data_IF_548545569309
#
_entry.id   IF_548545569309
#
_cell.length_a   1.000
_cell.length_b   1.000
_cell.length_c   1.000
_cell.angle_alpha   90.00
_cell.angle_beta   90.00
_cell.angle_gamma   90.00
#
_symmetry.space_group_name_H-M   'P 1'
#
loop_
_entity.id
_entity.type
_entity.pdbx_description
1 polymer ?
#
# COMPACT_ATOMS: atom_id res chain seq x y z
N UNK A 1 7.60 -1.01 25.19
CA UNK A 1 7.21 -0.53 24.32
C UNK A 1 7.28 -0.60 23.24
N UNK A 2 5.93 -1.67 22.42
CA UNK A 2 5.96 -2.05 21.49
C UNK A 2 5.86 -1.00 20.02
N UNK A 3 7.44 -0.79 19.50
CA UNK A 3 7.29 -0.04 18.17
C UNK A 3 5.99 -0.30 17.57
N UNK A 4 5.23 0.05 17.03
CA UNK A 4 4.14 0.16 15.98
C UNK A 4 4.64 -0.10 14.46
N UNK A 5 4.77 -1.14 14.52
CA UNK A 5 4.75 -2.10 12.70
C UNK A 5 4.26 -1.63 11.69
N UNK A 6 4.49 -0.35 11.28
CA UNK A 6 3.72 0.38 10.41
C UNK A 6 4.14 -0.48 8.68
N UNK A 7 3.07 -1.06 8.47
CA UNK A 7 3.33 -2.49 7.42
C UNK A 7 2.88 -1.64 6.13
N UNK A 8 3.87 -1.14 5.01
CA UNK A 8 3.40 0.11 3.89
C UNK A 8 2.55 -1.04 3.62
N UNK A 9 1.01 -0.37 3.32
CA UNK A 9 0.38 -0.79 1.95
C UNK A 9 0.32 0.57 1.57
N UNK A 10 -1.02 -0.14 0.40
CA UNK A 10 -1.42 1.20 -0.80
C UNK A 10 -1.87 2.10 -0.35
N UNK A 11 -2.67 2.50 0.90
CA UNK A 11 -2.89 3.79 1.74
C UNK A 11 -1.34 5.03 1.73
N UNK A 12 -0.21 4.12 2.55
CA UNK A 12 0.80 4.32 2.85
C UNK A 12 1.25 5.04 1.95
N UNK A 13 1.24 4.74 0.31
CA UNK A 13 1.94 5.28 -0.74
C UNK A 13 1.33 5.98 -1.54
N UNK A 14 -0.35 5.89 -1.47
CA UNK A 14 -1.12 6.99 -2.03
C UNK A 14 -0.97 8.23 -1.64
N UNK A 15 -0.72 8.08 0.03
CA UNK A 15 -0.07 9.65 0.81
C UNK A 15 0.42 10.54 1.12
N UNK A 16 1.74 9.48 0.48
CA UNK A 16 2.87 9.67 0.26
C UNK A 16 2.64 10.47 -1.05
N UNK A 17 2.46 10.05 -2.05
CA UNK A 17 1.88 10.43 -3.23
C UNK A 17 1.39 12.02 -3.14
N UNK A 18 0.19 12.47 -2.62
CA UNK A 18 -0.75 13.31 -2.24
C UNK A 18 -0.14 14.81 -1.65
N UNK A 19 0.45 14.24 -0.47
CA UNK A 19 1.64 14.87 0.81
C UNK A 19 2.75 15.55 -0.20
N UNK A 20 3.35 14.61 -0.81
CA UNK A 20 4.65 14.76 -1.96
C UNK A 20 4.09 15.87 -3.07
N UNK A 21 3.20 15.95 -3.78
CA UNK A 21 2.95 16.87 -4.91
C UNK A 21 2.47 17.81 -4.29
N UNK A 22 2.33 18.16 -3.25
CA UNK A 22 2.04 19.76 -2.38
C UNK A 22 3.55 20.29 -1.79
N UNK A 23 4.40 19.25 -1.90
CA UNK A 23 5.63 19.88 -1.64
C UNK A 23 7.04 20.06 -2.37
N UNK A 24 6.77 19.06 -3.71
CA UNK A 24 8.11 19.23 -4.51
C UNK A 24 7.48 19.39 -5.29
N UNK A 25 6.11 19.08 -6.49
CA UNK A 25 5.88 19.49 -7.78
C UNK A 25 6.43 20.84 -8.02
N UNK A 26 6.44 20.86 -9.26
CA UNK A 26 7.05 22.37 -10.28
C UNK A 26 8.60 22.72 -9.21
N UNK A 27 8.59 22.15 -8.26
CA UNK A 27 10.40 22.68 -7.98
C UNK A 27 11.24 21.82 -8.29
N UNK A 28 11.95 22.52 -8.27
CA UNK A 28 13.92 22.16 -8.81
C UNK A 28 14.67 21.73 -7.40
N UNK A 29 14.93 19.93 -7.55
CA UNK A 29 14.84 19.38 -6.48
C UNK A 29 16.59 18.85 -6.03
N UNK A 30 17.17 19.21 -4.77
CA UNK A 30 18.08 18.84 -4.51
C UNK A 30 18.27 17.26 -4.10
N UNK A 31 18.40 16.15 -4.86
CA UNK A 31 18.70 14.93 -4.70
C UNK A 31 20.11 14.69 -4.26
N UNK A 32 20.06 13.62 -2.96
CA UNK A 32 21.17 13.12 -2.09
C UNK A 32 21.05 11.84 -1.81
N UNK A 33 21.70 10.40 -1.87
CA UNK A 33 22.15 9.43 -0.91
C UNK A 33 23.26 9.51 -0.24
N UNK A 34 22.63 9.76 1.30
CA UNK A 34 23.37 10.32 2.32
C UNK A 34 23.70 8.79 2.64
N UNK A 35 23.08 7.15 2.20
CA UNK A 35 23.81 5.93 2.55
C UNK A 35 24.51 5.73 1.21
N UNK A 36 24.74 6.37 0.00
CA UNK A 36 25.42 6.06 -0.70
C UNK A 36 25.33 4.62 -1.86
N UNK A 37 24.25 4.34 -1.23
CA UNK A 37 23.70 3.24 -2.17
C UNK A 37 22.48 3.64 -3.50
N UNK A 38 22.52 4.89 -3.59
CA UNK A 38 22.08 5.58 -5.09
C UNK A 38 22.38 6.83 -5.03
N UNK A 39 23.54 6.74 -5.44
CA UNK A 39 24.55 7.88 -5.93
C UNK A 39 24.38 7.94 -7.11
N UNK A 40 24.84 7.43 -8.21
CA UNK A 40 24.24 7.53 -9.24
C UNK A 40 22.87 8.26 -9.62
N UNK A 41 22.05 7.34 -9.10
CA UNK A 41 20.13 7.91 -9.67
C UNK A 41 20.14 9.21 -8.91
N UNK A 42 21.05 9.89 -7.63
CA UNK A 42 21.23 11.03 -6.92
C UNK A 42 21.41 11.94 -8.04
N UNK A 43 22.26 11.83 -8.30
CA UNK A 43 23.44 12.56 -9.69
C UNK A 43 22.64 12.90 -11.07
N UNK A 44 21.70 11.74 -11.09
CA UNK A 44 20.68 11.79 -12.94
C UNK A 44 20.01 12.86 -11.79
N UNK A 45 19.23 12.59 -10.98
CA UNK A 45 18.03 13.71 -10.48
C UNK A 45 18.36 14.96 -10.10
N UNK A 46 19.48 15.53 -9.67
CA UNK A 46 20.02 16.32 -8.66
C UNK A 46 19.81 17.70 -9.85
N UNK A 47 19.13 18.44 -9.07
CA UNK A 47 18.53 19.55 -9.67
C UNK A 47 17.66 19.55 -11.01
N UNK A 48 16.91 19.00 -11.05
CA UNK A 48 15.52 18.59 -11.95
C UNK A 48 14.85 18.71 -11.40
N UNK A 49 13.49 19.10 -12.12
CA UNK A 49 12.19 20.23 -11.83
C UNK A 49 11.23 18.33 -11.22
N UNK A 50 10.69 18.28 -10.58
CA UNK A 50 9.54 17.60 -10.01
C UNK A 50 8.14 17.84 -11.05
N UNK A 51 8.10 16.93 -11.50
CA UNK A 51 7.21 17.30 -12.75
C UNK A 51 5.51 16.84 -12.42
N UNK A 52 5.62 15.31 -11.23
CA UNK A 52 4.44 14.37 -10.86
C UNK A 52 5.69 13.71 -10.41
N UNK A 53 4.02 13.67 -9.07
CA UNK A 53 4.34 11.88 -7.98
C UNK A 53 2.58 11.24 -8.02
N UNK A 54 3.41 10.42 -8.39
CA UNK A 54 2.03 9.04 -8.93
C UNK A 54 1.98 7.85 -7.71
N UNK A 55 1.30 7.13 -7.24
CA UNK A 55 1.44 6.07 -6.92
C UNK A 55 0.17 4.97 -7.64
N UNK A 56 0.68 3.36 -7.82
CA UNK A 56 0.14 2.73 -8.60
C UNK A 56 0.34 1.65 -7.41
N UNK A 57 -0.81 1.16 -6.85
CA UNK A 57 -0.58 -0.11 -5.53
C UNK A 57 0.46 0.46 -4.35
N UNK A 58 1.66 0.09 -4.63
CA UNK A 58 2.51 -0.12 -3.44
C UNK A 58 3.46 0.74 -4.32
N UNK A 59 3.82 1.05 -5.43
CA UNK A 59 4.68 1.76 -6.24
C UNK A 59 4.29 3.04 -5.93
N UNK A 60 5.70 4.01 -5.48
CA UNK A 60 5.60 5.36 -5.62
C UNK A 60 6.88 5.82 -7.10
N UNK A 61 6.06 6.54 -7.42
CA UNK A 61 6.66 7.20 -8.70
C UNK A 61 7.02 8.41 -9.01
N UNK A 62 8.35 9.46 -8.63
CA UNK A 62 8.36 10.75 -9.07
C UNK A 62 9.03 11.18 -10.28
N UNK A 63 8.23 11.51 -11.51
CA UNK A 63 8.50 12.38 -12.36
C UNK A 63 9.38 13.33 -12.39
N UNK A 64 10.37 13.63 -13.61
CA UNK A 64 11.18 14.11 -13.16
C UNK A 64 11.60 15.42 -14.78
N UNK A 65 12.02 16.25 -15.08
CA UNK A 65 12.18 17.10 -16.51
C UNK A 65 12.85 16.46 -17.00
N UNK A 66 14.03 15.56 -16.62
CA UNK A 66 14.71 15.10 -17.83
C UNK A 66 14.30 13.61 -18.61
N UNK A 67 13.18 13.30 -18.05
CA UNK A 67 12.32 12.68 -18.96
C UNK A 67 12.65 10.82 -18.05
N UNK A 68 13.18 11.24 -16.76
CA UNK A 68 13.48 10.08 -15.63
C UNK A 68 13.01 9.92 -14.76
N UNK A 69 12.11 8.33 -13.95
CA UNK A 69 11.43 8.71 -12.94
C UNK A 69 12.34 7.88 -11.27
N UNK A 70 12.13 8.69 -10.56
CA UNK A 70 12.03 8.08 -9.34
C UNK A 70 11.51 6.77 -9.29
N UNK A 71 11.65 5.65 -9.02
CA UNK A 71 10.56 4.67 -8.50
C UNK A 71 11.19 4.09 -7.31
N UNK A 72 10.11 4.17 -6.13
CA UNK A 72 10.14 3.77 -4.77
C UNK A 72 9.30 2.46 -4.64
N UNK A 73 9.79 1.54 -3.75
CA UNK A 73 8.65 0.50 -2.88
C UNK A 73 9.35 0.26 -1.72
N UNK A 74 8.60 0.63 -0.92
CA UNK A 74 8.88 0.26 1.10
C UNK A 74 9.04 -1.04 1.05
N UNK A 75 8.47 -2.00 0.48
CA UNK A 75 8.44 -3.09 1.21
C UNK A 75 7.98 -3.65 2.42
N UNK A 76 8.65 -4.23 3.23
CA UNK A 76 8.04 -4.22 4.40
C UNK A 76 8.34 -3.19 5.77
N UNK A 77 10.03 -2.58 5.53
CA UNK A 77 10.58 -1.98 6.47
C UNK A 77 10.71 -0.87 6.33
N UNK A 78 10.50 -0.10 4.83
CA UNK A 78 11.06 0.89 4.55
C UNK A 78 9.74 1.94 4.78
N UNK A 79 10.36 3.23 5.16
CA UNK A 79 9.66 4.81 5.53
C UNK A 79 10.48 5.56 4.76
N UNK A 80 9.03 6.69 5.31
CA UNK A 80 9.55 7.70 4.71
C UNK A 80 9.01 8.67 5.80
N UNK A 81 9.98 9.94 5.56
CA UNK A 81 9.78 10.84 6.70
C UNK A 81 9.65 12.28 6.17
N UNK A 82 8.42 12.84 6.07
CA UNK A 82 8.55 14.28 6.05
C UNK A 82 9.06 15.34 7.02
N UNK A 83 9.75 16.52 6.45
CA UNK A 83 10.50 17.53 7.83
C UNK A 83 10.65 18.74 6.80
N UNK A 84 10.32 19.36 7.64
CA UNK A 84 10.66 21.12 7.59
C UNK A 84 11.84 21.55 7.43
N UNK A 85 12.64 22.34 6.55
CA UNK A 85 13.45 22.96 6.72
C UNK A 85 13.43 23.65 8.07
N UNK A 86 14.86 24.18 8.32
CA UNK A 86 16.20 23.68 8.18
C UNK A 86 15.84 22.08 8.28
N UNK A 87 17.19 22.07 7.59
CA UNK A 87 17.89 20.68 7.18
C UNK A 87 18.44 19.71 8.51
N UNK A 88 17.45 18.74 9.01
CA UNK A 88 18.17 18.17 9.83
C UNK A 88 18.83 17.05 9.18
N UNK A 89 19.96 16.54 10.34
CA UNK A 89 20.73 15.38 9.84
C UNK A 89 19.98 14.12 9.11
N UNK A 90 20.57 13.80 8.61
CA UNK A 90 20.05 12.19 8.46
C UNK A 90 19.79 11.35 9.55
N UNK A 91 18.69 10.85 9.69
CA UNK A 91 18.46 9.85 10.55
C UNK A 91 18.55 8.26 10.41
N UNK A 92 19.25 7.13 10.44
CA UNK A 92 19.35 5.85 9.99
C UNK A 92 19.52 5.18 8.44
N UNK A 93 19.03 4.54 7.83
CA UNK A 93 19.34 4.44 6.59
C UNK A 93 18.53 5.00 5.66
N UNK A 94 18.99 5.97 5.34
CA UNK A 94 18.42 6.81 4.22
C UNK A 94 19.10 6.69 3.11
N UNK A 95 17.92 6.35 1.76
CA UNK A 95 18.80 5.83 0.67
C UNK A 95 18.51 6.88 -0.50
N UNK A 96 17.72 7.85 0.32
CA UNK A 96 17.67 8.90 -0.70
C UNK A 96 16.58 9.89 -0.15
N UNK A 97 17.51 11.29 -0.59
CA UNK A 97 16.98 12.37 0.25
C UNK A 97 16.22 13.38 -1.03
N UNK A 98 15.13 13.98 -0.71
CA UNK A 98 14.60 14.78 -1.38
C UNK A 98 14.46 16.24 -1.16
N UNK A 99 15.49 16.61 -1.67
CA UNK A 99 14.88 18.44 -0.62
C UNK A 99 14.29 19.63 -1.87
N UNK A 100 13.45 20.03 -1.16
CA UNK A 100 12.52 21.04 -1.95
C UNK A 100 12.94 22.50 -1.47
N UNK A 101 11.63 23.17 -1.78
CA UNK A 101 12.43 24.90 -0.82
C UNK A 101 12.01 25.52 0.34
N UNK A 102 10.92 24.53 1.12
CA UNK A 102 10.05 24.53 2.24
C UNK A 102 10.25 22.66 3.25
N UNK A 103 10.28 22.05 2.45
CA UNK A 103 11.13 20.43 3.32
C UNK A 103 11.59 19.66 2.25
N UNK A 104 11.89 18.77 2.97
CA UNK A 104 12.70 17.87 2.83
C UNK A 104 12.02 16.12 3.13
N UNK A 105 12.01 15.32 2.30
CA UNK A 105 11.70 13.66 2.49
C UNK A 105 12.71 12.96 2.18
N UNK A 106 12.74 12.01 3.53
CA UNK A 106 14.14 10.86 3.71
C UNK A 106 13.49 9.80 3.46
N UNK A 107 13.63 9.02 2.50
CA UNK A 107 13.60 7.06 2.33
C UNK A 107 14.58 6.80 2.74
N UNK A 108 14.01 5.81 3.71
CA UNK A 108 14.87 5.05 4.62
C UNK A 108 14.49 3.40 4.09
N UNK A 109 15.59 2.54 3.88
CA UNK A 109 15.38 1.41 3.97
C UNK A 109 15.08 1.18 2.56
N UNK A 110 14.07 1.45 1.73
CA UNK A 110 13.27 0.59 0.17
C UNK A 110 13.75 -0.80 -0.06
N UNK A 111 12.73 -1.12 -0.53
CA UNK A 111 13.13 -2.60 -1.06
C UNK A 111 13.84 -2.20 -2.58
N UNK A 112 13.11 -1.39 -3.13
CA UNK A 112 13.38 -0.72 -4.31
C UNK A 112 13.45 0.64 -4.57
N UNK A 113 14.84 1.35 -4.94
CA UNK A 113 14.67 2.83 -4.97
C UNK A 113 15.63 2.89 -6.47
N UNK A 114 14.98 2.79 -7.66
CA UNK A 114 15.83 3.47 -8.91
C UNK A 114 15.11 4.49 -9.84
N UNK A 115 16.01 4.02 -10.93
CA UNK A 115 16.07 5.05 -11.89
C UNK A 115 14.91 4.59 -13.18
N UNK A 116 13.99 4.65 -13.06
CA UNK A 116 13.40 4.01 -14.72
C UNK A 116 13.24 5.45 -15.75
N UNK A 117 13.25 5.05 -16.97
CA UNK A 117 12.81 5.38 -18.07
C UNK A 117 11.42 5.96 -18.38
N UNK A 118 10.98 6.08 -19.41
CA UNK A 118 9.62 5.91 -19.83
C UNK A 118 9.42 4.33 -20.16
N UNK A 119 9.55 3.70 -21.20
CA UNK A 119 9.54 2.49 -21.37
C UNK A 119 9.77 1.70 -20.44
N UNK A 120 10.44 1.72 -18.99
CA UNK A 120 10.40 0.80 -18.26
C UNK A 120 9.22 1.40 -17.02
N UNK A 121 8.82 2.90 -17.08
CA UNK A 121 7.48 3.01 -16.49
C UNK A 121 6.49 2.17 -16.75
N UNK A 122 6.46 2.36 -18.24
CA UNK A 122 4.95 1.93 -18.77
C UNK A 122 4.75 0.19 -18.64
N UNK A 123 6.26 -0.78 -19.12
CA UNK A 123 6.52 -1.57 -18.54
C UNK A 123 6.03 -2.36 -17.08
N UNK A 124 6.47 -1.39 -15.76
CA UNK A 124 5.90 -1.64 -14.44
C UNK A 124 4.47 -1.14 -14.32
N UNK A 125 3.71 -0.21 -14.79
CA UNK A 125 2.29 -0.15 -14.60
C UNK A 125 1.94 -1.04 -15.41
N UNK A 126 2.05 -1.28 -16.90
CA UNK A 126 1.49 -2.38 -16.78
C UNK A 126 1.30 -3.56 -16.68
N UNK A 127 1.81 -4.09 -15.92
CA UNK A 127 2.19 -5.33 -15.03
C UNK A 127 0.94 -5.25 -13.88
N UNK A 128 0.75 -4.28 -13.44
CA UNK A 128 0.00 -3.99 -11.93
C UNK A 128 -1.74 -3.81 -12.84
N UNK A 129 -2.51 -4.55 -11.90
CA UNK A 129 -3.62 -4.34 -11.73
C UNK A 129 -4.33 -3.54 -11.12
N UNK A 130 -5.77 -3.17 -11.50
CA UNK A 130 -6.44 -2.26 -10.66
C UNK A 130 -6.47 -1.64 -9.70
N UNK A 131 -6.19 -0.21 -9.80
CA UNK A 131 -5.76 0.13 -7.95
C UNK A 131 -6.70 0.69 -7.16
N UNK A 132 -7.41 0.38 -6.39
CA UNK A 132 -8.69 0.20 -5.67
C UNK A 132 -8.39 1.84 -5.41
N UNK A 133 -7.61 2.48 -5.31
CA UNK A 133 -7.62 4.20 -4.77
C UNK A 133 -7.20 4.97 -6.24
N UNK A 134 -7.12 4.11 -7.21
CA UNK A 134 -7.09 5.63 -8.36
C UNK A 134 -8.61 5.39 -8.88
N UNK A 135 -8.72 6.72 -9.39
CA UNK A 135 -10.12 7.18 -10.07
C UNK A 135 -10.25 6.38 -11.31
N UNK A 136 -9.58 6.05 -11.86
CA UNK A 136 -8.92 5.55 -13.64
C UNK A 136 -8.94 3.70 -13.33
N UNK A 137 -9.21 3.02 -12.34
CA UNK A 137 -9.30 2.00 -12.42
C UNK A 137 -10.07 1.08 -12.73
N UNK A 138 -10.28 0.26 -13.44
CA UNK A 138 -11.24 -0.49 -14.17
C UNK A 138 -11.80 -1.60 -13.25
N UNK A 139 -12.53 -1.94 -12.47
CA UNK A 139 -12.50 -3.23 -11.60
C UNK A 139 -12.80 -4.69 -12.17
N UNK A 140 -13.51 -4.46 -13.54
CA UNK A 140 -13.69 -5.75 -14.18
C UNK A 140 -12.53 -6.43 -14.83
N UNK A 141 -11.72 -5.68 -14.96
CA UNK A 141 -10.16 -7.02 -15.17
C UNK A 141 -9.69 -7.78 -14.10
N UNK A 142 -9.87 -6.93 -12.80
CA UNK A 142 -9.50 -7.69 -11.43
C UNK A 142 -10.64 -9.04 -11.47
N UNK A 143 -11.78 -8.56 -11.58
CA UNK A 143 -13.40 -9.52 -11.54
C UNK A 143 -12.92 -10.73 -12.70
N UNK A 144 -12.71 -10.75 -13.78
CA UNK A 144 -12.36 -11.33 -14.62
C UNK A 144 -11.46 -12.43 -14.57
N UNK A 145 -10.12 -11.73 -14.16
CA UNK A 145 -8.81 -12.28 -13.76
C UNK A 145 -9.27 -13.31 -12.27
N UNK A 146 -10.22 -13.00 -11.13
CA UNK A 146 -10.50 -13.52 -10.57
C UNK A 146 -12.08 -14.88 -10.46
N UNK A 147 -13.40 -14.82 -11.36
CA UNK A 147 -13.77 -15.23 -11.62
C UNK A 147 -13.27 -16.55 -12.38
N UNK A 148 -12.14 -16.31 -13.15
CA UNK A 148 -11.47 -17.65 -13.88
C UNK A 148 -10.96 -18.69 -13.35
N UNK A 149 -10.20 -18.35 -11.56
CA UNK A 149 -9.42 -18.57 -11.03
C UNK A 149 -10.02 -19.41 -10.07
N UNK A 150 -9.22 -20.63 -9.91
CA UNK A 150 -9.33 -21.58 -8.42
C UNK A 150 -8.18 -21.28 -7.54
N UNK A 151 -7.34 -20.27 -7.76
CA UNK A 151 -6.96 -20.32 -6.50
C UNK A 151 -7.49 -19.31 -5.55
N UNK A 152 -7.47 -19.34 -4.47
CA UNK A 152 -7.85 -18.88 -2.62
C UNK A 152 -7.99 -17.54 -2.98
N UNK A 153 -9.87 -16.52 -2.68
CA UNK A 153 -9.43 -15.49 -2.92
C UNK A 153 -8.60 -14.58 -2.51
N UNK A 154 -8.55 -15.15 -0.85
CA UNK A 154 -7.62 -14.76 0.04
C UNK A 154 -5.79 -14.15 -0.72
N UNK A 155 -5.61 -14.89 -1.31
CA UNK A 155 -4.19 -15.04 -2.43
C UNK A 155 -4.37 -13.92 -3.70
N UNK A 156 -5.85 -14.07 -4.27
CA UNK A 156 -5.97 -13.26 -5.54
C UNK A 156 -5.88 -11.83 -5.44
N UNK A 157 -6.68 -11.30 -4.01
CA UNK A 157 -6.46 -9.92 -3.83
C UNK A 157 -5.33 -9.55 -3.48
N UNK A 158 -4.74 -10.33 -3.04
CA UNK A 158 -2.93 -9.43 -2.54
C UNK A 158 -2.33 -9.76 -3.82
N UNK A 159 -2.90 -10.21 -4.54
CA UNK A 159 -1.61 -10.09 -5.48
C UNK A 159 -1.76 -8.77 -6.59
N UNK A 160 -0.69 -8.00 -6.77
CA UNK A 160 -0.76 -6.78 -6.84
C UNK A 160 -0.97 -6.55 -8.52
N UNK A 161 -0.98 -7.69 -9.42
CA UNK A 161 -1.33 -8.10 -10.91
C UNK A 161 -2.92 -8.24 -10.88
N UNK A 162 -3.59 -8.65 -9.81
CA UNK A 162 -4.88 -8.71 -9.87
C UNK A 162 -6.11 -7.28 -8.96
N UNK A 163 -5.70 -7.11 -7.65
CA UNK A 163 -5.79 -5.96 -7.28
C UNK A 163 -4.98 -4.90 -7.02
N UNK A 164 -4.38 -3.79 -7.09
CA UNK A 164 -3.33 -3.42 -6.41
C UNK A 164 -3.39 -2.84 -5.09
N UNK A 165 -2.43 -2.53 -4.32
CA UNK A 165 -2.67 -1.61 -3.16
C UNK A 165 -2.99 -2.58 -1.51
N UNK A 166 -4.04 -3.79 -1.99
CA UNK A 166 -4.44 -4.16 -0.93
C UNK A 166 -3.04 -5.30 -0.55
N UNK A 167 -2.65 -5.10 1.20
CA UNK A 167 -1.52 -6.05 1.53
C UNK A 167 -2.46 -6.95 2.62
N UNK A 168 -2.27 -7.76 3.62
CA UNK A 168 -2.41 -8.48 4.57
C UNK A 168 -3.15 -7.68 5.39
N UNK A 169 -3.14 -6.78 5.88
CA UNK A 169 -3.88 -6.13 7.04
C UNK A 169 -5.48 -6.05 5.98
N UNK A 170 -5.21 -5.35 5.15
CA UNK A 170 -6.65 -5.03 4.33
C UNK A 170 -7.17 -6.43 3.80
N UNK A 171 -6.24 -7.27 3.49
CA UNK A 171 -7.02 -8.85 3.19
C UNK A 171 -8.05 -9.45 3.76
N UNK A 172 -7.24 -9.39 5.32
CA UNK A 172 -8.22 -10.58 6.76
C UNK A 172 -9.29 -9.55 6.45
N UNK A 173 -9.10 -7.77 7.01
CA UNK A 173 -10.53 -7.37 7.39
C UNK A 173 -11.45 -7.70 6.67
N UNK A 174 -10.82 -6.81 5.08
CA UNK A 174 -12.20 -7.07 4.23
C UNK A 174 -12.78 -8.22 3.87
N UNK A 175 -11.94 -9.81 3.95
CA UNK A 175 -12.63 -10.76 3.63
C UNK A 175 -13.70 -11.22 4.94
N UNK A 176 -13.12 -10.83 5.87
CA UNK A 176 -14.05 -10.64 7.35
C UNK A 176 -15.21 -10.27 7.03
N UNK A 177 -15.01 -8.53 6.43
CA UNK A 177 -16.18 -7.87 6.71
C UNK A 177 -17.50 -8.33 5.80
N UNK A 178 -16.96 -9.06 4.73
CA UNK A 178 -17.72 -9.26 3.47
C UNK A 178 -17.56 -11.19 3.92
N UNK A 179 -18.23 -11.22 4.77
CA UNK A 179 -18.34 -13.22 5.80
C UNK A 179 -17.43 -13.91 4.42
N UNK A 180 -16.56 -13.65 3.45
CA UNK A 180 -15.92 -14.55 2.59
C UNK A 180 -14.66 -15.34 3.57
N UNK A 181 -14.95 -16.40 3.35
CA UNK A 181 -13.44 -17.41 3.54
C UNK A 181 -12.44 -17.10 2.98
N UNK A 182 -11.31 -17.05 3.21
CA UNK A 182 -10.18 -16.84 2.48
C UNK A 182 -9.30 -17.93 1.74
N UNK A 183 -10.23 -19.17 1.96
CA UNK A 183 -9.68 -20.15 1.09
C UNK A 183 -11.09 -20.49 0.16
N UNK A 184 -11.64 -19.50 -0.25
CA UNK A 184 -12.69 -19.50 -1.38
C UNK A 184 -12.11 -19.86 -2.40
N UNK A 185 -12.33 -20.32 -3.42
CA UNK A 185 -11.74 -20.53 -5.19
C UNK A 185 -12.28 -18.97 -5.18
N UNK A 186 -11.62 -18.31 -6.32
CA UNK A 186 -11.93 -17.33 -7.32
C UNK A 186 -12.97 -17.16 -8.38
N UNK A 187 -13.22 -18.76 -8.76
CA UNK A 187 -14.47 -18.75 -9.46
C UNK A 187 -15.82 -18.61 -8.66
N UNK A 188 -15.75 -18.91 -7.28
CA UNK A 188 -17.23 -19.28 -6.57
C UNK A 188 -17.65 -17.66 -6.22
N UNK A 189 -16.86 -16.57 -6.50
CA UNK A 189 -16.80 -15.64 -5.74
C UNK A 189 -17.81 -14.73 -7.12
N UNK A 190 -18.83 -14.61 -6.59
CA UNK A 190 -19.82 -14.01 -7.98
C UNK A 190 -20.05 -12.53 -7.79
N UNK A 191 -20.25 -11.70 -8.72
CA UNK A 191 -19.75 -10.60 -9.34
C UNK A 191 -20.18 -9.56 -8.05
N UNK A 192 -21.63 -9.75 -7.44
CA UNK A 192 -22.11 -9.35 -6.21
C UNK A 192 -20.88 -8.96 -5.03
N UNK A 193 -20.48 -10.13 -4.34
CA UNK A 193 -19.35 -10.15 -3.69
C UNK A 193 -18.30 -9.96 -4.20
N UNK A 194 -17.99 -9.69 -5.09
CA UNK A 194 -16.60 -8.83 -5.90
C UNK A 194 -16.69 -7.63 -5.57
N UNK A 195 -18.13 -7.05 -5.90
CA UNK A 195 -18.17 -5.42 -6.09
C UNK A 195 -18.22 -5.16 -4.43
N UNK A 196 -18.48 -5.97 -3.85
CA UNK A 196 -18.50 -5.62 -1.89
C UNK A 196 -17.46 -5.54 -1.81
N UNK A 197 -16.27 -6.77 -2.05
CA UNK A 197 -14.96 -6.58 -1.54
C UNK A 197 -14.41 -5.31 -2.43
N UNK A 198 -14.06 -4.52 -3.24
CA UNK A 198 -13.58 -3.49 -4.16
C UNK A 198 -14.22 -2.59 -3.67
N UNK A 199 -15.49 -2.26 -3.16
CA UNK A 199 -16.00 -1.19 -2.64
C UNK A 199 -15.32 -0.67 -0.56
N UNK A 200 -15.98 -1.96 -0.15
CA UNK A 200 -14.71 -1.55 1.04
C UNK A 200 -13.54 -1.47 0.78
N UNK A 201 -12.84 -2.50 -0.12
CA UNK A 201 -11.24 -2.07 0.04
C UNK A 201 -10.86 -0.59 -0.54
N UNK A 202 -11.53 0.00 -1.09
CA UNK A 202 -11.54 1.35 -1.67
C UNK A 202 -12.16 2.36 -0.37
N UNK A 203 -12.92 2.03 0.26
CA UNK A 203 -13.64 2.77 1.43
C UNK A 203 -12.25 2.82 2.97
N UNK A 204 -11.92 1.77 3.06
CA UNK A 204 -10.85 0.96 4.04
C UNK A 204 -9.43 1.88 3.50
N UNK A 205 -9.04 1.63 2.28
CA UNK A 205 -7.77 2.74 2.05
C UNK A 205 -7.74 3.83 1.37
N UNK A 206 -8.79 4.52 1.15
CA UNK A 206 -8.82 5.94 1.47
C UNK A 206 -8.89 6.79 2.97
N UNK A 207 -9.52 6.04 3.62
CA UNK A 207 -9.76 6.10 5.38
C UNK A 207 -8.26 6.17 5.57
N UNK A 208 -7.53 4.98 5.33
CA UNK A 208 -5.99 4.23 5.64
C UNK A 208 -5.43 5.85 5.26
N UNK A 209 -5.29 6.47 4.07
CA UNK A 209 -4.76 7.64 3.33
C UNK A 209 -5.07 8.87 3.96
N UNK A 210 -6.41 9.00 4.99
CA UNK A 210 -6.66 10.30 5.38
C UNK A 210 -6.01 10.37 6.87
N UNK A 211 -5.94 9.27 7.34
CA UNK A 211 -5.94 8.82 8.97
C UNK A 211 -4.19 8.68 9.03
N UNK A 212 -3.34 7.95 8.10
CA UNK A 212 -2.22 7.90 7.85
C UNK A 212 -1.98 6.31 9.12
N UNK A 213 -3.02 5.47 9.00
CA UNK A 213 -3.16 4.50 9.67
C UNK A 213 -4.22 3.43 8.81
N UNK A 214 -4.27 2.44 9.21
CA UNK A 214 -5.18 1.68 8.77
C UNK A 214 -5.99 1.46 10.08
N UNK A 215 -7.16 1.69 9.78
CA UNK A 215 -8.00 1.10 10.61
C UNK A 215 -9.26 0.96 10.03
N UNK A 216 -9.62 -0.02 10.98
CA UNK A 216 -11.07 -0.76 9.91
C UNK A 216 -12.66 -1.44 11.03
N UNK A 217 -12.42 -0.19 12.43
CA UNK A 217 -12.69 -0.75 13.22
C UNK A 217 -13.96 1.05 13.25
N UNK A 218 -14.92 1.32 13.08
CA UNK A 218 -15.93 2.92 12.91
C UNK A 218 -16.36 2.55 14.41
N UNK A 219 -16.39 2.99 15.05
CA UNK A 219 -17.07 2.57 16.55
C UNK A 219 -16.99 4.38 17.35
N UNK A 220 -16.02 5.41 16.34
CA UNK A 220 -15.94 7.11 16.68
C UNK A 220 -14.80 7.04 17.79
N UNK A 221 -14.56 6.34 18.15
CA UNK A 221 -13.01 6.22 19.37
C UNK A 221 -12.01 5.69 18.58
N UNK A 222 -12.02 5.46 17.14
CA UNK A 222 -10.59 4.07 16.53
C UNK A 222 -9.63 5.24 16.73
N UNK A 223 -9.97 6.41 16.46
CA UNK A 223 -8.40 7.26 16.38
C UNK A 223 -7.28 7.09 17.65
N UNK A 224 -8.02 7.05 18.89
CA UNK A 224 -7.66 7.45 20.14
C UNK A 224 -6.98 5.37 20.21
N UNK A 225 -6.99 4.55 19.97
CA UNK A 225 -6.67 3.09 20.35
C UNK A 225 -5.51 2.63 19.48
N UNK A 226 -4.81 1.47 20.70
CA UNK A 226 -3.92 1.29 20.70
C UNK A 226 -3.57 0.28 19.06
N UNK A 227 -2.57 0.16 18.57
CA UNK A 227 -2.34 -1.06 17.37
C UNK A 227 -3.49 -1.67 16.88
N UNK A 228 -3.70 -2.86 17.87
CA UNK A 228 -4.35 -4.21 17.86
C UNK A 228 -5.77 -4.12 17.51
N UNK A 229 -6.22 -2.55 18.64
CA UNK A 229 -7.40 -2.33 18.23
C UNK A 229 -8.16 -1.85 17.73
N UNK A 230 -7.61 -1.27 16.15
CA UNK A 230 -7.66 -0.90 15.24
C UNK A 230 -8.36 -1.90 14.25
N UNK A 231 -8.13 -3.38 14.20
CA UNK A 231 -8.52 -3.97 13.47
C UNK A 231 -9.66 -5.02 13.91
N UNK A 232 -10.53 -5.46 13.57
CA UNK A 232 -12.01 -6.60 13.56
C UNK A 232 -11.18 -7.86 13.83
N UNK A 233 -10.28 -8.50 13.09
CA UNK A 233 -9.76 -9.93 13.07
C UNK A 233 -8.58 -9.78 12.77
N UNK A 234 -7.57 -9.17 12.51
CA UNK A 234 -6.22 -9.07 12.40
C UNK A 234 -5.44 -9.13 13.67
N UNK A 235 -4.69 -10.44 13.57
CA UNK A 235 -3.58 -10.16 14.89
C UNK A 235 -4.56 -10.44 16.41
N UNK A 236 -6.06 -10.96 16.16
CA UNK A 236 -7.07 -11.28 17.44
C UNK A 236 -6.81 -12.70 17.52
N UNK A 237 -7.31 -12.86 19.11
CA UNK A 237 -7.67 -14.01 19.18
C UNK A 237 -9.20 -14.50 18.94
N UNK A 238 -10.19 -13.35 19.71
CA UNK A 238 -11.30 -14.13 19.50
C UNK A 238 -12.22 -12.64 18.36
N UNK A 239 -13.10 -13.50 17.35
CA UNK A 239 -13.79 -12.26 16.95
C UNK A 239 -14.77 -12.01 17.28
N UNK A 240 -14.84 -10.72 16.65
CA UNK A 240 -15.91 -9.47 17.54
C UNK A 240 -17.13 -9.41 16.97
N UNK A 241 -17.55 -10.27 16.55
CA UNK A 241 -19.26 -10.59 16.21
C UNK A 241 -19.57 -12.42 17.01
N UNK A 242 -19.00 -13.16 16.53
CA UNK A 242 -19.37 -14.32 17.48
C UNK A 242 -19.06 -14.83 18.60
N UNK A 243 -17.60 -14.61 19.21
CA UNK A 243 -16.50 -14.76 19.87
C UNK A 243 -15.80 -15.36 20.00
N UNK A 244 -16.46 -16.50 19.16
CA UNK A 244 -15.16 -17.59 18.29
C UNK A 244 -14.39 -17.34 18.43
N UNK A 245 -13.19 -18.56 18.28
CA UNK A 245 -11.34 -18.09 18.25
C UNK A 245 -11.79 -18.27 16.96
N UNK A 246 -10.11 -17.27 16.35
CA UNK A 246 -9.88 -16.98 14.84
C UNK A 246 -8.82 -17.67 14.66
N UNK A 247 -8.78 -18.80 13.92
CA UNK A 247 -8.35 -19.68 13.31
C UNK A 247 -7.28 -18.95 12.24
N UNK A 248 -5.76 -19.28 12.64
CA UNK A 248 -4.41 -18.67 11.83
C UNK A 248 -4.00 -19.98 11.00
N UNK A 249 -3.87 -19.25 9.86
CA UNK A 249 -2.76 -20.61 8.97
C UNK A 249 -1.87 -19.47 7.95
N UNK A 250 -1.60 -20.16 6.44
CA UNK A 250 -0.51 -19.21 5.88
C UNK A 250 -1.10 -19.52 4.77
N UNK A 251 -2.00 -18.45 3.66
CA UNK A 251 -1.96 -18.54 2.60
C UNK A 251 -0.43 -17.60 1.83
N UNK A 252 0.01 -18.45 0.98
CA UNK A 252 0.86 -17.63 0.06
C UNK A 252 2.33 -17.32 0.67
N UNK A 253 2.65 -17.98 2.13
CA UNK A 253 3.68 -17.56 2.71
C UNK A 253 3.39 -16.17 3.88
N UNK A 254 2.10 -16.23 4.18
CA UNK A 254 1.42 -14.95 4.94
C UNK A 254 0.29 -15.22 5.44
N UNK A 255 0.71 -14.97 6.99
CA UNK A 255 -0.65 -15.31 7.90
C UNK A 255 -1.99 -14.53 8.04
N UNK A 256 -2.76 -15.38 7.85
CA UNK A 256 -3.91 -15.17 7.36
C UNK A 256 -5.05 -15.46 8.43
N UNK A 257 -5.86 -14.85 8.64
CA UNK A 257 -6.75 -14.71 9.65
C UNK A 257 -8.36 -15.14 9.29
N UNK A 258 -8.93 -15.86 9.74
CA UNK A 258 -10.27 -16.55 9.28
C UNK A 258 -11.29 -16.55 10.90
N UNK A 259 -11.90 -16.11 11.06
CA UNK A 259 -13.82 -16.80 11.76
C UNK A 259 -14.46 -17.72 11.19
N UNK A 260 -14.12 -19.00 10.94
CA UNK A 260 -14.61 -20.26 10.49
C UNK A 260 -16.60 -20.22 10.44
N UNK A 261 -16.52 -19.57 11.86
CA UNK A 261 -18.27 -19.25 12.06
C UNK A 261 -18.79 -18.09 11.44
N UNK A 262 -18.18 -17.19 11.15
CA UNK A 262 -18.68 -15.62 10.60
C UNK A 262 -18.14 -16.00 9.28
N UNK A 263 -17.14 -16.69 8.62
CA UNK A 263 -16.83 -16.56 7.36
C UNK A 263 -16.46 -18.18 6.74
N UNK A 264 -18.09 -19.39 6.73
CA UNK A 264 -18.39 -20.05 6.18
C UNK A 264 -17.44 -20.33 4.86
N UNK A 265 -16.74 -21.51 4.18
CA UNK A 265 -16.19 -21.93 3.31
C UNK A 265 -17.41 -22.34 2.48
N UNK A 266 -17.42 -21.19 1.27
CA UNK A 266 -18.09 -21.70 -0.26
C UNK A 266 -17.94 -22.70 -0.84
N UNK A 267 -18.64 -24.28 -0.59
CA UNK A 267 -18.43 -25.39 -1.38
C UNK A 267 -18.93 -24.60 -2.87
#
# INVERSE_FOLDING_TARGET
MNKELKLPEGHTIHRAARDHRRILVRQKIIVTSPQGRFSDGALILNGKICLAIEAFGKHLLYKFSNGYTLHIHLGLFGRIRNQKLPMPEPKGSVRVRLIGKTHLIDINGPTICEILDQKQVMALVGRIGPDVLRADANPDFAYDKIARSRAPIGRLIMDQSVMAGIGNIYRSEILWRQAVHPETPGKAIGRQTFDQIWSDARTLLAIGVERNAIVTVFDGQSAKRGYREKYNIFEKANCPNCKGEIRRFEISGRRTFVCETCQPIAT
#
